data_IF_272048920783
#
_entry.id   IF_272048920783
#
_cell.length_a   1.000
_cell.length_b   1.000
_cell.length_c   1.000
_cell.angle_alpha   90.00
_cell.angle_beta   90.00
_cell.angle_gamma   90.00
#
_symmetry.space_group_name_H-M   'P 1'
#
loop_
_entity.id
_entity.type
_entity.pdbx_description
1 polymer ?
#
# COMPACT_ATOMS: atom_id res chain seq x y z
N UNK A 1 -6.29 14.50 -14.96
CA UNK A 1 -5.87 13.19 -14.67
C UNK A 1 -5.86 12.87 -12.81
N UNK A 2 -4.61 11.99 -12.87
CA UNK A 2 -4.78 11.07 -10.97
C UNK A 2 -3.51 12.50 -10.57
N UNK A 3 -2.71 12.97 -11.14
CA UNK A 3 -1.97 13.66 -10.92
C UNK A 3 -2.04 15.60 -10.96
N UNK A 4 -3.26 15.46 -11.15
CA UNK A 4 -4.11 17.15 -11.20
C UNK A 4 -4.52 16.81 -9.75
N UNK A 5 -5.08 15.54 -9.11
CA UNK A 5 -6.09 15.33 -8.64
C UNK A 5 -4.91 15.26 -7.52
N UNK A 6 -3.80 14.56 -7.14
CA UNK A 6 -2.73 14.74 -6.28
C UNK A 6 -2.35 16.08 -5.97
N UNK A 7 -2.11 16.89 -6.64
CA UNK A 7 -2.28 18.33 -6.58
C UNK A 7 -3.06 18.92 -6.03
N UNK A 8 -4.15 18.96 -6.24
CA UNK A 8 -5.25 19.58 -5.94
C UNK A 8 -5.35 19.16 -4.33
N UNK A 9 -5.22 17.91 -3.79
CA UNK A 9 -5.73 17.47 -2.84
C UNK A 9 -4.02 17.91 -1.61
N UNK A 10 -2.94 17.94 -2.06
CA UNK A 10 -2.12 18.53 -1.66
C UNK A 10 -2.05 19.58 -0.87
N UNK A 11 -2.75 20.71 -1.64
CA UNK A 11 -3.10 21.87 -1.11
C UNK A 11 -3.64 22.21 0.44
N UNK A 12 -4.40 21.53 0.97
CA UNK A 12 -4.99 20.83 2.17
C UNK A 12 -3.93 20.90 3.36
N UNK A 13 -3.84 21.45 4.33
CA UNK A 13 -2.85 21.59 5.46
C UNK A 13 -3.11 20.33 6.03
N UNK A 14 -2.19 19.11 6.58
CA UNK A 14 -2.34 18.01 6.74
C UNK A 14 -2.45 16.95 6.24
N UNK A 15 -2.87 17.49 4.65
CA UNK A 15 -3.15 15.92 4.02
C UNK A 15 -1.99 15.84 2.89
N UNK A 16 -1.52 14.28 3.30
CA UNK A 16 -0.21 14.19 2.64
C UNK A 16 -0.41 12.89 2.17
N UNK A 17 0.79 12.34 1.59
CA UNK A 17 0.78 12.02 -0.03
C UNK A 17 0.07 9.79 0.49
N UNK A 18 0.14 9.48 1.71
CA UNK A 18 -0.70 8.57 2.36
C UNK A 18 -2.50 8.80 2.22
N UNK A 19 -2.87 10.01 3.02
CA UNK A 19 -4.07 10.37 2.51
C UNK A 19 -4.62 10.62 1.45
N UNK A 20 -3.89 11.03 0.62
CA UNK A 20 -4.41 11.28 -0.86
C UNK A 20 -4.21 10.01 -1.64
N UNK A 21 -3.52 9.24 -1.62
CA UNK A 21 -3.49 7.63 -1.97
C UNK A 21 -4.93 7.17 -1.55
N UNK A 22 -5.15 7.25 -0.27
CA UNK A 22 -6.67 6.48 0.31
C UNK A 22 -7.62 7.03 -0.54
N UNK A 23 -7.68 8.68 -0.50
CA UNK A 23 -8.68 9.33 -1.46
C UNK A 23 -8.79 8.42 -2.77
N UNK A 24 -8.04 8.64 -3.45
CA UNK A 24 -7.71 7.84 -5.01
C UNK A 24 -8.39 6.58 -4.87
N UNK A 25 -7.83 5.63 -4.13
CA UNK A 25 -8.45 4.34 -3.80
C UNK A 25 -9.60 4.25 -3.53
N UNK A 26 -10.69 4.83 -2.68
CA UNK A 26 -11.51 4.22 -2.16
C UNK A 26 -12.69 5.34 -2.40
N UNK A 27 -12.14 6.26 -2.35
CA UNK A 27 -13.25 7.46 -2.86
C UNK A 27 -13.81 7.35 -4.62
N UNK A 28 -12.40 7.73 -5.27
CA UNK A 28 -12.17 7.98 -6.72
C UNK A 28 -12.35 6.79 -7.52
N UNK A 29 -12.30 5.80 -7.10
CA UNK A 29 -11.79 4.11 -7.56
C UNK A 29 -10.49 4.29 -8.23
N UNK A 30 -9.36 5.06 -7.94
CA UNK A 30 -8.60 5.14 -9.08
C UNK A 30 -7.39 3.93 -8.75
N UNK A 31 -6.44 3.60 -9.52
CA UNK A 31 -5.34 2.49 -9.31
C UNK A 31 -4.48 3.48 -8.30
N UNK A 32 -4.26 3.53 -7.12
CA UNK A 32 -3.46 3.87 -6.77
C UNK A 32 -2.93 3.13 -5.18
N UNK A 33 -1.70 3.38 -5.02
CA UNK A 33 -1.82 1.70 -3.74
C UNK A 33 -1.40 2.78 -2.19
N UNK A 34 -1.92 2.96 -1.49
CA UNK A 34 -1.44 3.93 -0.19
C UNK A 34 -0.73 2.94 0.42
N UNK A 35 0.88 3.16 0.78
CA UNK A 35 1.67 2.58 2.28
C UNK A 35 0.94 3.27 3.34
N UNK A 36 0.48 2.63 3.76
CA UNK A 36 0.66 2.83 5.33
C UNK A 36 1.27 1.74 6.72
N UNK A 37 1.52 2.14 7.34
CA UNK A 37 2.28 1.21 8.42
C UNK A 37 2.54 -0.14 8.04
N UNK A 38 1.46 -0.77 7.86
CA UNK A 38 0.91 -2.35 8.11
C UNK A 38 1.61 -2.70 6.69
N UNK A 39 1.16 -1.82 5.44
CA UNK A 39 1.56 -2.30 4.11
C UNK A 39 3.41 -2.08 3.91
N UNK A 40 4.03 -0.98 4.46
CA UNK A 40 5.55 -0.53 4.31
C UNK A 40 6.26 -1.73 5.30
N UNK A 41 5.59 -2.62 6.89
CA UNK A 41 6.18 -3.02 7.51
C UNK A 41 6.52 -4.59 7.03
N UNK A 42 5.11 -5.08 6.27
CA UNK A 42 5.02 -6.45 5.30
C UNK A 42 5.85 -6.27 4.59
N UNK A 43 5.67 -5.30 3.45
CA UNK A 43 6.39 -4.82 2.54
C UNK A 43 8.09 -5.35 2.17
N UNK A 44 8.43 -4.80 3.73
CA UNK A 44 9.84 -5.10 3.98
C UNK A 44 10.16 -6.30 4.46
N UNK A 45 9.67 -7.07 5.58
CA UNK A 45 9.56 -7.83 6.22
C UNK A 45 9.39 -9.31 4.69
N UNK A 46 8.52 -9.10 4.25
CA UNK A 46 8.70 -9.71 2.51
C UNK A 46 9.75 -9.87 2.04
N UNK A 47 10.76 -8.38 1.76
CA UNK A 47 11.52 -8.41 0.61
C UNK A 47 11.42 -7.95 -0.50
N UNK A 48 9.85 -6.98 -0.61
CA UNK A 48 9.40 -6.37 -1.29
C UNK A 48 10.16 -5.47 -2.29
N UNK A 49 10.47 -4.70 -0.87
CA UNK A 49 11.87 -3.51 -0.61
C UNK A 49 13.02 -3.62 0.00
N UNK A 50 14.18 -2.67 -0.34
CA UNK A 50 15.16 -2.56 0.74
C UNK A 50 14.96 -2.62 1.96
N UNK A 51 15.40 -2.71 3.34
CA UNK A 51 15.17 -1.94 4.82
C UNK A 51 15.52 -1.12 4.65
N UNK A 52 16.08 -0.26 4.05
CA UNK A 52 16.62 0.83 4.14
C UNK A 52 15.40 2.04 2.99
N UNK A 53 14.80 1.59 2.75
CA UNK A 53 13.67 2.13 1.95
C UNK A 53 12.27 2.82 3.04
N UNK A 54 12.58 4.05 2.89
CA UNK A 54 11.19 4.71 3.23
C UNK A 54 9.58 4.38 2.98
N UNK A 55 8.64 5.33 3.34
CA UNK A 55 7.49 5.43 3.08
C UNK A 55 6.99 5.59 1.27
N UNK A 56 7.42 6.52 1.12
CA UNK A 56 7.43 7.49 -0.22
C UNK A 56 8.31 6.62 -1.27
N UNK A 57 9.55 5.79 -0.92
CA UNK A 57 10.18 5.05 -1.37
C UNK A 57 9.37 3.54 -1.63
N UNK A 58 8.68 3.41 -1.13
CA UNK A 58 7.72 2.24 -0.69
C UNK A 58 6.60 2.58 -1.68
N UNK A 59 5.74 3.50 -1.30
CA UNK A 59 4.79 3.81 -2.50
C UNK A 59 5.36 3.92 -3.54
N UNK A 60 6.29 4.50 -4.15
CA UNK A 60 6.73 4.62 -5.82
C UNK A 60 7.08 3.31 -6.28
N UNK A 61 7.41 2.60 -5.34
CA UNK A 61 7.93 0.82 -5.77
C UNK A 61 6.97 0.02 -6.23
N UNK A 62 5.70 0.08 -5.02
CA UNK A 62 4.33 -0.90 -5.50
C UNK A 62 3.44 0.05 -5.81
N UNK A 63 3.55 1.41 -6.42
CA UNK A 63 2.55 1.96 -7.32
C UNK A 63 3.01 1.50 -8.74
N UNK A 64 4.05 1.17 -9.16
CA UNK A 64 4.49 0.62 -10.26
C UNK A 64 4.78 -0.91 -10.61
N UNK A 65 4.95 -1.50 -9.14
CA UNK A 65 4.77 -3.13 -9.53
C UNK A 65 3.68 -3.87 -9.28
N UNK A 66 2.72 -3.28 -8.45
CA UNK A 66 1.45 -4.36 -8.52
C UNK A 66 -0.27 -3.71 -9.34
N UNK A 67 0.21 -4.52 -10.30
CA UNK A 67 -1.10 -4.59 -10.85
C UNK A 67 -2.41 -3.83 -10.94
N UNK A 68 -2.48 -2.78 -11.60
CA UNK A 68 -3.80 -1.94 -11.02
C UNK A 68 -5.54 -2.80 -10.88
N UNK A 69 -5.41 -3.96 -11.15
CA UNK A 69 -6.27 -4.65 -10.76
C UNK A 69 -6.48 -5.29 -9.34
N UNK A 70 -5.42 -5.60 -9.08
CA UNK A 70 -5.52 -5.89 -7.34
C UNK A 70 -4.78 -4.72 -6.87
N UNK A 71 -4.87 -3.79 -6.80
CA UNK A 71 -4.17 -3.03 -5.95
C UNK A 71 -5.00 -2.35 -4.80
N UNK A 72 -6.58 -2.55 -5.16
CA UNK A 72 -7.30 -2.54 -4.41
C UNK A 72 -7.57 -3.34 -3.44
N UNK A 73 -7.50 -4.49 -3.39
CA UNK A 73 -8.00 -6.13 -2.83
C UNK A 73 -6.52 -6.13 -1.83
N UNK A 74 -5.24 -6.09 -2.44
CA UNK A 74 -4.08 -6.45 -2.07
C UNK A 74 -3.98 -5.62 -0.61
N UNK A 75 -4.02 -4.13 -0.73
CA UNK A 75 -4.10 -2.71 0.00
C UNK A 75 -4.88 -3.44 1.28
N UNK A 76 -6.32 -3.59 0.95
CA UNK A 76 -7.41 -4.35 2.53
C UNK A 76 -6.49 -5.44 2.99
N UNK A 77 -6.01 -6.73 1.91
CA UNK A 77 -5.84 -7.85 2.49
C UNK A 77 -4.58 -7.53 3.47
N UNK A 78 -3.73 -6.90 3.15
CA UNK A 78 -2.61 -6.38 4.13
C UNK A 78 -3.11 -5.61 4.70
N UNK A 79 -3.15 -4.85 5.08
CA UNK A 79 -4.06 -4.02 5.92
C UNK A 79 -4.47 -4.53 7.36
N UNK A 80 -5.21 -5.89 6.67
CA UNK A 80 -6.30 -6.55 7.40
C UNK A 80 -5.31 -7.42 8.19
N UNK A 81 -4.45 -8.49 7.23
CA UNK A 81 -3.41 -8.87 8.22
C UNK A 81 -2.51 -8.07 8.82
N UNK A 82 -1.81 -7.12 8.77
CA UNK A 82 -1.42 -6.03 9.38
C UNK A 82 -1.97 -6.45 10.85
N UNK A 83 -3.39 -5.96 11.19
CA UNK A 83 -4.06 -5.97 12.36
C UNK A 83 -4.39 -7.12 13.04
N UNK A 84 -4.40 -8.19 12.18
CA UNK A 84 -4.71 -9.36 12.60
C UNK A 84 -3.96 -10.00 13.33
N UNK A 85 -2.99 -10.52 12.66
CA UNK A 85 -1.64 -11.38 12.53
C UNK A 85 -0.49 -10.12 13.28
N UNK A 86 -0.62 -9.27 13.31
CA UNK A 86 0.63 -8.02 13.48
C UNK A 86 1.71 -7.88 12.58
N UNK A 87 1.35 -7.81 11.46
CA UNK A 87 2.43 -8.06 10.53
C UNK A 87 3.48 -8.58 10.25
N UNK A 88 3.04 -10.59 11.15
CA UNK A 88 3.28 -11.66 10.76
C UNK A 88 3.50 -12.41 9.51
N UNK A 89 4.88 -12.11 8.81
CA UNK A 89 5.13 -12.95 7.68
C UNK A 89 5.16 -14.49 7.27
N UNK A 90 5.07 -14.83 8.45
CA UNK A 90 5.55 -16.24 8.53
C UNK A 90 3.91 -16.78 8.80
N UNK A 91 3.17 -16.58 8.66
CA UNK A 91 1.53 -16.91 8.89
C UNK A 91 1.22 -16.38 7.42
N UNK A 92 1.54 -15.59 6.80
CA UNK A 92 1.42 -14.79 5.59
C UNK A 92 1.93 -15.66 4.75
N UNK A 93 2.74 -16.52 4.57
CA UNK A 93 3.86 -17.01 3.95
C UNK A 93 2.66 -18.38 3.94
N UNK A 94 2.76 -19.17 4.73
CA UNK A 94 1.82 -20.50 5.01
C UNK A 94 0.28 -20.26 4.25
N UNK A 95 -0.24 -19.43 4.66
CA UNK A 95 -1.83 -18.98 3.75
C UNK A 95 -1.42 -18.73 2.83
N UNK A 96 -0.03 -18.41 1.32
CA UNK A 96 -0.14 -18.57 0.50
C UNK A 96 0.70 -19.82 0.20
N UNK A 97 1.11 -20.55 0.44
CA UNK A 97 2.05 -21.97 0.24
C UNK A 97 0.38 -22.79 -0.18
N UNK A 98 -1.09 -22.70 0.77
CA UNK A 98 -1.95 -23.76 0.24
C UNK A 98 -2.70 -23.35 -0.68
N UNK A 99 -2.16 -21.57 -2.11
CA UNK A 99 -3.01 -21.33 -2.89
C UNK A 99 -2.28 -22.04 -4.26
N UNK A 100 -1.19 -22.37 -4.54
CA UNK A 100 -0.48 -23.24 -5.59
C UNK A 100 -1.13 -24.78 -5.07
#
# INVERSE_FOLDING_TARGET
DDDAVKAELRRFKGVGAKTISCVLMFCLKRADFPVDTHVWKIAMALGWVPKTADRDGTYEHLNRRVPPEIKYALHVLLVEHGKVYKNDVKTLRQACAVVD
#
